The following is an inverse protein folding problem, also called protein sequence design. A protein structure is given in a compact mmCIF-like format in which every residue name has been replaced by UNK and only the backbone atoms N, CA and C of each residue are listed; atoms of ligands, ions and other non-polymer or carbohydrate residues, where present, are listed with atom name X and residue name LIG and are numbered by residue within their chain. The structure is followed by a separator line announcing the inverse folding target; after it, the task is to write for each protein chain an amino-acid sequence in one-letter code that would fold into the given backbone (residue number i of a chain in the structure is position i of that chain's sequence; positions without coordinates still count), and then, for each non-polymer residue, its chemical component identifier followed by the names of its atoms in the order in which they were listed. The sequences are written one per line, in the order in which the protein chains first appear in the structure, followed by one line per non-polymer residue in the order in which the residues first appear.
data_IF_223712786245
#
_entry.id   IF_223712786245
#
_cell.length_a   1.000
_cell.length_b   1.000
_cell.length_c   1.000
_cell.angle_alpha   90.00
_cell.angle_beta   90.00
_cell.angle_gamma   90.00
#
_symmetry.space_group_name_H-M   'P 1'
#
loop_
_entity.id
_entity.type
_entity.pdbx_description
1 polymer ?
#
# COMPACT_ATOMS: atom_id res chain seq x y z
N UNK A 1 21.32 -7.98 0.62
CA UNK A 1 20.86 -6.20 0.21
C UNK A 1 20.07 -5.47 0.64
N UNK A 2 20.50 -4.66 1.50
CA UNK A 2 19.23 -4.18 2.38
C UNK A 2 18.73 -3.12 1.26
N UNK A 3 17.38 -3.04 1.60
CA UNK A 3 16.95 -1.68 0.52
C UNK A 3 16.86 -0.08 1.19
N UNK A 4 17.27 0.76 0.05
CA UNK A 4 17.14 2.12 0.26
C UNK A 4 15.68 2.43 0.50
N UNK A 5 15.57 3.67 1.63
CA UNK A 5 14.37 4.29 1.78
C UNK A 5 14.63 5.72 1.44
N UNK A 6 13.69 5.82 0.23
CA UNK A 6 13.34 7.58 -0.21
C UNK A 6 12.29 8.42 0.77
N UNK A 7 12.83 8.73 1.28
CA UNK A 7 11.52 9.68 1.64
C UNK A 7 11.55 10.98 1.03
N UNK A 8 9.94 10.94 0.87
CA UNK A 8 9.13 12.06 -0.28
C UNK A 8 7.73 12.09 -0.22
N UNK A 9 7.28 13.75 -0.32
CA UNK A 9 6.43 14.07 0.16
C UNK A 9 4.93 13.41 -1.17
N UNK A 10 4.08 13.39 -0.41
CA UNK A 10 2.96 12.46 -1.14
C UNK A 10 2.04 14.13 -1.80
N UNK A 11 1.30 14.16 -2.66
CA UNK A 11 0.31 15.23 -3.23
C UNK A 11 -1.25 14.80 -2.31
N UNK A 12 -1.73 13.50 -2.47
CA UNK A 12 -2.68 12.50 -2.10
C UNK A 12 -2.27 11.49 -1.15
N UNK A 13 -3.47 10.99 -0.27
CA UNK A 13 -3.35 9.83 0.42
C UNK A 13 -4.32 8.92 -0.33
N UNK A 14 -5.31 9.22 -0.34
CA UNK A 14 -6.77 8.55 -1.15
C UNK A 14 -6.32 8.52 -2.44
N UNK A 15 -6.06 7.23 -3.25
CA UNK A 15 -6.34 7.08 -4.19
C UNK A 15 -7.58 6.43 -4.99
N UNK A 16 -8.34 6.95 -5.95
CA UNK A 16 -9.71 5.81 -6.33
C UNK A 16 -8.93 5.06 -7.20
N UNK A 17 -9.80 3.75 -7.42
CA UNK A 17 -8.94 3.03 -7.62
C UNK A 17 -10.28 2.08 -8.56
N UNK A 18 -9.88 1.71 -9.97
CA UNK A 18 -10.69 0.96 -11.02
C UNK A 18 -10.60 -0.71 -11.09
N UNK A 19 -11.58 -1.27 -11.02
CA UNK A 19 -11.62 -2.80 -11.19
C UNK A 19 -11.02 -3.68 -10.42
N UNK A 20 -11.01 -2.90 -8.98
CA UNK A 20 -10.50 -3.70 -7.71
C UNK A 20 -12.22 -4.08 -6.78
N UNK A 21 -12.10 -5.10 -5.97
CA UNK A 21 -13.36 -5.07 -4.89
C UNK A 21 -13.42 -4.17 -4.07
N UNK A 22 -12.86 -2.47 -3.92
CA UNK A 22 -13.07 -1.52 -3.03
C UNK A 22 -12.75 -0.23 -4.53
N UNK A 23 -12.70 0.74 -3.51
CA UNK A 23 -13.15 1.74 -4.66
C UNK A 23 -12.01 2.87 -4.41
N UNK A 24 -11.55 2.73 -3.06
CA UNK A 24 -10.31 3.38 -2.89
C UNK A 24 -9.25 3.08 -1.84
N UNK A 25 -8.04 3.10 -2.33
CA UNK A 25 -6.82 2.87 -1.69
C UNK A 25 -6.34 3.86 -0.77
N UNK A 26 -5.17 3.42 0.64
CA UNK A 26 -4.40 3.99 1.15
C UNK A 26 -3.33 3.23 0.77
N UNK A 27 -2.03 3.92 0.74
CA UNK A 27 -0.51 3.19 0.40
C UNK A 27 0.38 4.25 1.12
N UNK A 28 1.23 3.92 2.41
CA UNK A 28 2.10 5.24 3.05
C UNK A 28 3.24 4.64 2.35
N UNK A 29 3.70 3.72 1.71
CA UNK A 29 4.90 3.15 1.26
C UNK A 29 4.43 3.07 -0.36
N UNK A 30 5.59 2.90 -1.27
CA UNK A 30 5.80 2.33 -2.68
C UNK A 30 7.03 1.86 -2.87
N UNK A 31 6.54 0.31 -3.24
CA UNK A 31 7.60 -0.90 -3.38
C UNK A 31 7.49 -1.61 -2.12
N UNK A 32 7.99 -2.78 -2.34
CA UNK A 32 7.54 -3.86 -0.69
C UNK A 32 8.62 -4.19 -1.03
N UNK A 33 9.70 -4.25 0.17
CA UNK A 33 10.78 -5.54 0.55
C UNK A 33 10.58 -6.86 0.76
N UNK A 34 9.68 -7.42 0.59
CA UNK A 34 9.20 -8.52 1.05
C UNK A 34 9.18 -9.27 -0.82
N UNK A 35 9.27 -8.86 -1.67
CA UNK A 35 9.82 -9.27 -2.96
C UNK A 35 9.13 -10.70 -3.39
N UNK A 36 8.20 -10.57 -3.19
CA UNK A 36 7.33 -12.08 -3.10
C UNK A 36 7.34 -12.39 -4.65
N UNK A 37 7.32 -13.87 -5.09
CA UNK A 37 7.95 -14.23 -6.26
C UNK A 37 6.18 -13.93 -7.20
N UNK A 38 5.53 -13.88 -6.99
CA UNK A 38 3.68 -13.94 -7.58
C UNK A 38 3.77 -12.71 -6.65
N UNK A 39 4.38 -11.99 -6.64
CA UNK A 39 3.64 -10.55 -6.58
C UNK A 39 2.90 -9.84 -7.22
N UNK A 40 1.28 -9.80 -7.63
CA UNK A 40 1.02 -8.60 -8.70
C UNK A 40 1.31 -7.75 -9.46
N UNK A 41 1.99 -6.54 -8.04
CA UNK A 41 2.04 -5.48 -8.26
C UNK A 41 3.24 -5.20 -8.89
N UNK A 42 4.33 -6.22 -9.49
CA UNK A 42 5.38 -6.23 -10.41
C UNK A 42 4.71 -6.47 -11.44
N UNK A 43 4.01 -6.77 -12.02
CA UNK A 43 3.03 -6.89 -13.11
C UNK A 43 2.35 -5.46 -13.33
N UNK A 44 1.47 -5.09 -12.19
CA UNK A 44 1.24 -4.16 -12.34
C UNK A 44 2.05 -2.52 -13.06
N UNK A 45 2.86 -2.73 -12.05
CA UNK A 45 4.26 -1.27 -12.60
C UNK A 45 5.02 -1.45 -13.29
N UNK A 46 5.15 -2.98 -13.79
CA UNK A 46 5.82 -2.78 -15.99
C UNK A 46 4.81 -2.54 -16.83
N UNK A 47 3.35 -2.78 -16.19
CA UNK A 47 2.30 -2.36 -17.03
C UNK A 47 2.28 -0.45 -17.49
N UNK A 48 1.98 -0.22 -15.74
CA UNK A 48 2.10 1.20 -15.78
C UNK A 48 3.18 2.11 -16.37
N UNK A 49 4.02 2.09 -17.05
CA UNK A 49 5.71 2.27 -17.49
C UNK A 49 6.09 2.92 -16.19
N UNK A 50 6.27 2.40 -15.12
CA UNK A 50 6.81 2.46 -13.99
C UNK A 50 8.05 1.97 -13.61
N UNK A 51 9.57 2.36 -12.68
CA UNK A 51 10.56 1.56 -12.97
C UNK A 51 9.87 0.31 -12.25
N UNK A 52 10.42 -1.00 -12.95
CA UNK A 52 9.59 -1.73 -12.71
C UNK A 52 10.94 -3.30 -13.22
N UNK A 53 12.09 -2.36 -12.59
CA UNK A 53 13.30 -2.92 -13.01
C UNK A 53 13.81 -3.75 -11.71
N UNK A 54 14.74 -4.32 -11.49
CA UNK A 54 15.41 -4.85 -10.36
C UNK A 54 15.14 -4.37 -8.96
N UNK A 55 14.73 -2.74 -9.29
CA UNK A 55 14.95 -2.28 -8.00
C UNK A 55 13.58 -2.10 -7.08
N UNK A 56 12.08 -2.99 -8.14
CA UNK A 56 11.02 -3.11 -7.32
C UNK A 56 11.90 -4.44 -5.48
N UNK A 57 11.25 -3.16 -4.40
CA UNK A 57 12.09 -3.76 -3.22
C UNK A 57 13.13 -3.79 -3.36
N UNK A 58 14.21 -2.91 -4.14
CA UNK A 58 15.41 -2.52 -3.66
C UNK A 58 14.93 -0.80 -3.11
N UNK A 59 14.80 -0.53 -3.99
CA UNK A 59 14.22 0.87 -2.65
C UNK A 59 12.91 1.11 -2.68
N UNK A 60 12.35 1.59 -1.46
CA UNK A 60 11.18 2.30 -1.13
C UNK A 60 10.89 3.83 -0.77
N UNK A 61 9.71 4.06 -1.72
CA UNK A 61 9.39 5.49 -1.11
C UNK A 61 8.57 5.34 0.23
N UNK A 62 9.26 6.41 0.94
CA UNK A 62 7.95 7.22 1.97
C UNK A 62 7.58 8.06 2.17
N UNK A 63 6.38 8.09 2.26
CA UNK A 63 5.53 9.06 2.34
C UNK A 63 5.13 10.09 3.26
N UNK A 64 6.40 10.50 3.65
CA UNK A 64 6.75 11.41 4.90
C UNK A 64 5.56 12.26 5.53
N UNK A 65 4.75 12.73 4.97
CA UNK A 65 3.46 13.56 4.96
C UNK A 65 2.19 13.09 4.48
N UNK A 66 1.88 11.61 4.55
CA UNK A 66 0.40 10.81 4.36
C UNK A 66 -0.07 11.03 4.93
N UNK A 67 0.24 11.53 6.39
CA UNK A 67 -0.95 11.25 7.50
C UNK A 67 -1.36 12.70 7.53
N UNK A 68 -0.53 13.55 7.62
CA UNK A 68 -1.00 14.70 7.38
C UNK A 68 -1.79 15.04 5.96
N UNK A 69 -1.84 14.72 4.82
CA UNK A 69 -2.57 14.57 3.62
C UNK A 69 -3.68 14.06 4.03
N UNK A 70 -4.04 12.53 4.59
CA UNK A 70 -5.04 11.79 4.89
C UNK A 70 -5.88 12.75 5.62
N UNK A 71 -5.51 13.27 6.50
CA UNK A 71 -6.42 14.22 7.98
C UNK A 71 -7.33 15.29 6.98
N UNK A 72 -6.56 15.78 6.11
CA UNK A 72 -6.90 16.69 5.58
C UNK A 72 -7.95 16.51 4.18
N UNK A 73 -7.91 15.44 3.49
CA UNK A 73 -8.95 14.87 2.69
C UNK A 73 -9.90 13.98 3.57
N UNK A 74 -9.67 13.43 4.37
CA UNK A 74 -10.94 12.32 5.77
C UNK A 74 -11.72 14.26 6.51
N UNK A 75 -11.33 14.92 6.34
CA UNK A 75 -11.72 16.46 6.87
C UNK A 75 -12.92 16.97 5.59
N UNK A 76 -12.52 16.71 4.25
CA UNK A 76 -13.55 17.00 3.41
C UNK A 76 -15.28 17.11 3.70
N UNK A 77 -15.61 18.07 3.38
CA UNK A 77 -16.98 18.25 3.14
C UNK A 77 -17.65 16.99 2.33
N UNK A 78 -16.89 17.14 1.40
CA UNK A 78 -17.44 15.85 0.20
C UNK A 78 -16.55 14.65 0.55
N UNK A 79 -16.48 14.41 1.29
CA UNK A 79 -15.78 12.79 1.49
C UNK A 79 -16.71 11.98 2.41
N UNK A 80 -17.10 11.38 1.53
CA UNK A 80 -18.38 10.41 1.19
C UNK A 80 -18.21 9.08 2.80
N UNK A 81 -16.87 9.37 3.57
CA UNK A 81 -16.94 8.35 4.22
C UNK A 81 -16.76 6.55 3.74
N UNK A 82 -16.35 6.86 2.15
CA UNK A 82 -16.25 5.30 1.86
C UNK A 82 -15.24 4.10 2.23
N UNK A 83 -15.23 2.79 2.33
CA UNK A 83 -14.36 1.79 2.74
C UNK A 83 -12.74 2.41 1.96
N UNK A 84 -11.85 2.55 2.88
CA UNK A 84 -10.35 2.60 2.40
C UNK A 84 -9.68 1.40 2.09
N UNK A 85 -9.27 0.48 1.36
CA UNK A 85 -8.18 -0.27 1.77
C UNK A 85 -6.78 0.41 1.70
N UNK A 86 -5.85 -0.74 2.78
CA UNK A 86 -4.44 -0.41 3.33
C UNK A 86 -4.07 -1.55 2.63
N UNK A 87 -3.05 -1.71 2.03
CA UNK A 87 -1.72 -2.82 1.66
C UNK A 87 -2.57 -3.22 0.56
N UNK A 88 -2.90 -2.69 -0.51
CA UNK A 88 -3.65 -3.13 -1.87
C UNK A 88 -2.30 -3.39 -2.58
N UNK A 89 -1.11 -2.13 -2.76
CA UNK A 89 -0.33 -2.01 -3.58
C UNK A 89 1.24 -2.56 -3.14
N UNK A 90 1.62 -2.34 -1.48
CA UNK A 90 2.51 -2.59 -0.63
C UNK A 90 1.90 -2.99 0.86
N UNK A 91 3.00 -3.60 1.05
CA UNK A 91 2.65 -4.17 2.62
C UNK A 91 2.87 -2.87 3.75
N UNK A 92 1.74 -2.62 4.19
CA UNK A 92 1.27 -1.18 5.24
C UNK A 92 2.90 -1.60 6.40
N UNK A 93 2.73 -2.86 6.50
CA UNK A 93 3.76 -3.56 8.02
C UNK A 93 4.81 -4.19 7.24
N UNK A 94 5.48 -3.78 6.36
CA UNK A 94 6.83 -3.95 5.84
C UNK A 94 7.71 -3.29 6.83
N UNK A 95 8.99 -3.94 7.19
CA UNK A 95 10.34 -3.18 7.97
C UNK A 95 10.63 -1.56 8.16
N UNK A 96 10.12 -1.44 7.42
CA UNK A 96 10.14 0.25 7.27
C UNK A 96 9.24 0.72 8.49
N UNK A 97 7.84 -0.08 8.45
CA UNK A 97 7.01 0.70 9.23
C UNK A 97 7.48 0.84 11.57
N UNK A 98 8.27 -0.01 11.44
CA UNK A 98 9.31 -0.08 12.39
C UNK A 98 9.86 1.18 12.69
N UNK A 99 9.68 1.79 11.67
CA UNK A 99 10.74 3.21 12.08
C UNK A 99 9.87 4.49 11.92
N UNK A 100 8.87 4.18 10.67
CA UNK A 100 8.46 5.76 10.29
C UNK A 100 6.94 5.59 11.26
N UNK A 101 6.56 4.23 11.77
CA UNK A 101 5.23 4.64 12.07
C UNK A 101 3.56 5.23 11.34
N UNK A 102 4.09 5.13 10.48
CA UNK A 102 3.23 5.87 9.15
C UNK A 102 1.54 5.15 9.07
N UNK A 103 1.87 3.65 8.81
CA UNK A 103 0.38 3.18 9.03
C UNK A 103 0.07 3.22 9.95
N UNK A 104 0.60 3.46 11.70
CA UNK A 104 -0.30 3.53 12.97
C UNK A 104 -1.06 5.37 12.53
N UNK A 105 -0.04 6.07 12.30
CA UNK A 105 -1.02 7.43 11.76
C UNK A 105 -2.13 7.68 11.02
N UNK A 106 -2.05 6.38 10.07
CA UNK A 106 -2.94 6.39 9.60
C UNK A 106 -4.25 5.59 9.95
N UNK A 107 -4.20 4.74 10.35
CA UNK A 107 -4.93 4.04 11.75
C UNK A 107 -5.70 5.07 12.38
N UNK A 108 -4.68 5.95 13.29
CA UNK A 108 -5.35 6.82 14.13
C UNK A 108 -6.48 8.22 13.39
N UNK A 109 -5.44 8.91 12.20
CA UNK A 109 -6.62 9.23 11.37
C UNK A 109 -7.88 8.97 10.50
N UNK A 110 -7.79 7.21 10.43
CA UNK A 110 -9.18 6.77 9.96
C UNK A 110 -9.86 6.34 11.56
N UNK A 111 -9.51 5.76 12.22
CA UNK A 111 -10.14 6.22 13.56
C UNK A 111 -10.84 7.33 14.17
N UNK A 112 -10.12 8.71 13.80
CA UNK A 112 -10.53 9.36 14.34
C UNK A 112 -11.80 10.07 13.20
N UNK A 113 -12.07 9.75 12.49
CA UNK A 113 -12.84 10.23 10.96
C UNK A 113 -13.69 9.46 11.11
N UNK A 114 -13.75 8.16 12.07
CA UNK A 114 -15.09 6.90 11.78
C UNK A 114 -14.75 6.38 10.64
N UNK A 115 -14.30 6.68 9.91
CA UNK A 115 -14.14 5.70 8.14
C UNK A 115 -14.04 4.43 8.45
N UNK A 116 -14.23 3.34 7.63
CA UNK A 116 -14.34 2.33 7.46
C UNK A 116 -13.65 1.76 6.85
N UNK A 117 -12.71 0.85 7.01
CA UNK A 117 -11.30 0.48 6.47
C UNK A 117 -10.70 -1.20 6.66
N UNK A 118 -9.89 -1.56 5.13
CA UNK A 118 -9.50 -3.18 5.39
C UNK A 118 -8.52 -2.96 4.80
N UNK A 119 -7.12 -3.85 6.15
CA UNK A 119 -5.89 -4.20 6.17
C UNK A 119 -5.72 -5.37 5.01
N UNK A 120 -4.87 -5.67 4.24
CA UNK A 120 -4.13 -6.27 3.86
C UNK A 120 -2.67 -6.52 4.10
N UNK A 121 -2.11 -7.39 4.77
CA UNK A 121 -0.84 -7.35 5.35
C UNK A 121 -0.25 -9.19 5.03
N UNK A 122 1.16 -9.33 5.59
CA UNK A 122 2.23 -10.45 5.99
C UNK A 122 2.82 -9.86 6.83
N UNK A 123 2.88 -8.68 7.49
CA UNK A 123 3.69 -8.34 8.94
C UNK A 123 3.04 -9.03 10.34
N UNK A 124 4.11 -9.22 11.07
CA UNK A 124 2.82 -8.67 12.24
C UNK A 124 3.09 -8.05 12.92
N UNK A 125 4.08 -7.29 12.65
CA UNK A 125 4.06 -5.75 13.29
C UNK A 125 2.55 -5.29 13.64
N UNK A 126 1.59 -5.38 12.88
CA UNK A 126 -0.04 -5.14 13.25
C UNK A 126 0.00 -5.12 14.62
N UNK A 127 0.32 -6.21 15.34
CA UNK A 127 -0.18 -6.09 16.52
C UNK A 127 0.34 -5.47 17.72
N UNK A 128 1.02 -4.45 17.28
CA UNK A 128 1.50 -3.53 18.02
C UNK A 128 0.38 -2.06 17.93
N UNK A 129 -0.49 -2.31 17.13
CA UNK A 129 -1.60 -1.63 16.59
C UNK A 129 -2.30 -1.60 17.03
N UNK A 130 -2.50 -3.18 17.67
CA UNK A 130 -4.53 -3.37 17.88
C UNK A 130 -5.03 -2.71 19.37
N UNK A 131 -4.55 -1.91 19.65
CA UNK A 131 -5.36 -0.83 20.44
C UNK A 131 -5.96 0.10 19.19
N UNK A 132 -5.03 0.39 18.28
CA UNK A 132 -5.56 1.90 17.44
C UNK A 132 -7.09 0.61 16.58
N UNK A 133 -6.86 -0.39 16.06
CA UNK A 133 -7.50 -1.18 15.31
C UNK A 133 -8.87 -1.73 16.48
N UNK A 134 -8.80 -1.95 17.34
CA UNK A 134 -9.94 -2.30 18.42
C UNK A 134 -10.87 -1.34 18.54
N UNK A 135 -10.23 0.15 19.20
CA UNK A 135 -11.17 1.29 18.54
C UNK A 135 -11.77 1.67 17.72
N UNK A 136 -10.87 1.65 16.27
CA UNK A 136 -11.50 2.15 15.58
C UNK A 136 -12.64 1.11 14.68
N UNK A 137 -12.15 -0.20 15.28
CA UNK A 137 -13.61 -1.50 14.98
C UNK A 137 -14.72 -1.03 15.76
N UNK A 138 -14.88 -0.60 17.41
CA UNK A 138 -16.34 -0.01 17.74
C UNK A 138 -16.74 1.30 16.77
N UNK A 139 -16.08 2.06 15.92
CA UNK A 139 -16.75 2.68 15.61
C UNK A 139 -17.31 2.94 14.24
N UNK A 140 -16.28 1.71 13.19
CA UNK A 140 -16.15 1.64 11.85
C UNK A 140 -16.52 0.07 11.71
N UNK A 141 -16.63 0.12 10.35
CA UNK A 141 -16.14 -1.36 10.07
C UNK A 141 -15.09 -1.61 9.59
N UNK A 142 -13.90 -2.40 10.72
CA UNK A 142 -12.52 -2.68 10.47
C UNK A 142 -12.21 -4.18 10.04
N UNK A 143 -11.84 -4.32 8.88
CA UNK A 143 -11.13 -5.87 8.59
C UNK A 143 -9.78 -5.98 8.38
N UNK A 144 -9.32 -7.06 8.90
CA UNK A 144 -7.95 -6.93 8.96
C UNK A 144 -7.95 -8.70 7.74
N UNK A 145 -7.13 -8.74 6.84
CA UNK A 145 -6.37 -9.87 5.69
C UNK A 145 -5.17 -10.16 6.22
N UNK A 146 -4.70 -11.10 6.59
CA UNK A 146 -3.68 -11.78 6.72
C UNK A 146 -3.10 -12.81 5.47
N UNK A 147 -2.39 -12.24 4.63
CA UNK A 147 -2.08 -13.43 3.20
C UNK A 147 -0.87 -14.21 3.31
N UNK A 148 -1.35 -15.24 3.92
CA UNK A 148 -0.91 -16.67 3.99
C UNK A 148 -1.34 -17.65 2.93
N UNK A 149 -0.61 -17.80 1.45
CA UNK A 149 -0.49 -18.30 0.46
C UNK A 149 -0.02 -20.03 0.51
N UNK A 150 0.70 -19.94 1.52
CA UNK A 150 1.27 -21.55 2.32
C UNK A 150 0.98 -21.92 3.91
N UNK A 151 1.14 -23.03 4.33
CA UNK A 151 1.65 -23.31 5.57
C UNK A 151 2.63 -24.20 5.26
N UNK A 152 2.84 -24.95 4.16
CA UNK A 152 4.11 -25.29 3.65
C UNK A 152 5.68 -24.47 3.31
N UNK A 153 6.48 -25.01 4.37
CA UNK A 153 7.95 -24.40 5.16
C UNK A 153 8.70 -24.12 3.81
N UNK A 154 8.62 -25.28 2.99
CA UNK A 154 9.48 -25.40 1.04
C UNK A 154 9.03 -24.33 0.45
N UNK A 155 7.68 -24.61 0.42
CA UNK A 155 6.95 -23.51 -0.97
C UNK A 155 7.28 -21.85 -0.09
N UNK A 156 6.78 -21.59 1.01
CA UNK A 156 7.02 -20.19 1.70
C UNK A 156 8.69 -20.06 1.38
N UNK A 157 9.40 -20.95 1.58
CA UNK A 157 11.26 -20.05 1.57
C UNK A 157 11.36 -19.55 0.02
N UNK A 158 10.80 -20.45 -0.70
CA UNK A 158 11.08 -20.96 -1.71
C UNK A 158 10.09 -19.43 -2.56
N UNK A 159 9.13 -19.02 -2.00
CA UNK A 159 8.12 -18.45 -2.99
C UNK A 159 7.72 -16.36 -2.67
N UNK A 160 8.26 -16.44 -0.72
CA UNK A 160 8.16 -15.48 -0.06
C UNK A 160 9.36 -15.21 1.11
N UNK A 161 10.14 -15.53 0.97
CA UNK A 161 11.11 -15.60 2.36
C UNK A 161 11.40 -14.31 2.82
N UNK A 162 11.39 -13.58 2.39
CA UNK A 162 11.90 -11.94 2.75
C UNK A 162 10.21 -11.64 4.05
N UNK A 163 9.79 -12.03 4.10
CA UNK A 163 8.20 -12.17 4.58
C UNK A 163 8.37 -12.68 6.10
N UNK A 164 7.60 -12.66 7.01
CA UNK A 164 7.63 -13.22 8.58
C UNK A 164 6.88 -14.76 8.03
N UNK A 165 7.32 -15.71 9.18
CA UNK A 165 6.87 -17.52 8.46
C UNK A 165 5.32 -17.41 8.56
N UNK A 166 5.12 -18.04 8.22
CA UNK A 166 2.97 -18.07 8.18
C UNK A 166 2.75 -18.62 9.26
N UNK A 167 3.30 -19.11 9.74
CA UNK A 167 2.83 -19.96 11.87
C UNK A 167 3.05 -18.38 12.21
N UNK A 168 3.92 -17.44 12.00
CA UNK A 168 3.99 -16.12 13.19
C UNK A 168 2.87 -15.16 12.84
N UNK A 169 3.09 -15.19 11.43
CA UNK A 169 1.02 -14.74 10.53
C UNK A 169 -0.19 -14.80 11.34
N UNK A 170 -0.28 -16.54 11.44
CA UNK A 170 -1.55 -17.00 12.45
C UNK A 170 -1.48 -16.59 13.87
N UNK A 171 -0.25 -16.41 14.92
CA UNK A 171 -0.41 -15.64 15.93
C UNK A 171 -0.72 -14.46 16.23
N UNK A 172 -0.38 -13.37 14.84
CA UNK A 172 -0.90 -12.27 14.96
C UNK A 172 -2.11 -12.16 14.46
N UNK A 173 -2.83 -13.30 13.54
CA UNK A 173 -4.31 -13.03 13.51
C UNK A 173 -4.85 -13.13 14.84
N UNK A 174 -4.47 -14.46 15.53
CA UNK A 174 -5.08 -14.58 16.65
C UNK A 174 -5.35 -13.53 17.78
N UNK A 175 -4.12 -12.73 18.01
CA UNK A 175 -4.30 -11.78 18.99
C UNK A 175 -4.76 -10.55 18.48
N UNK A 176 -5.47 -10.18 17.16
CA UNK A 176 -6.34 -9.79 16.78
C UNK A 176 -7.29 -10.18 16.97
N UNK A 177 -8.09 -11.16 16.69
CA UNK A 177 -9.33 -11.80 16.88
C UNK A 177 -9.62 -12.00 18.36
N UNK A 178 -8.47 -12.14 19.37
CA UNK A 178 -8.49 -12.01 20.63
C UNK A 178 -9.08 -10.09 21.23
N UNK A 179 -8.74 -9.96 20.64
CA UNK A 179 -9.21 -8.42 20.61
C UNK A 179 -10.40 -7.17 20.45
N UNK A 180 -11.01 -8.57 19.90
CA UNK A 180 -12.03 -8.22 19.02
C UNK A 180 -12.46 -7.53 17.52
N UNK A 181 -10.65 -7.97 17.03
CA UNK A 181 -10.52 -7.06 15.82
C UNK A 181 -11.26 -8.34 14.70
N UNK A 182 -11.89 -8.30 13.68
CA UNK A 182 -12.09 -8.88 12.57
C UNK A 182 -11.05 -9.03 11.84
N UNK A 183 -10.61 -10.40 12.08
CA UNK A 183 -9.38 -10.80 11.14
C UNK A 183 -9.31 -12.41 10.32
N UNK A 184 -8.84 -12.17 9.39
CA UNK A 184 -9.00 -13.20 8.21
C UNK A 184 -7.76 -13.66 7.81
N UNK A 185 -7.97 -15.05 7.30
CA UNK A 185 -6.31 -15.50 6.25
C UNK A 185 -7.54 -15.02 4.45
N UNK A 186 -6.36 -14.69 4.19
CA UNK A 186 -6.30 -14.27 2.51
C UNK A 186 -5.19 -15.86 1.88
N UNK A 187 -5.86 -16.64 1.09
CA UNK A 187 -5.28 -17.33 0.31
C UNK A 187 -4.84 -16.81 -0.82
N UNK A 188 -4.43 -16.01 -1.17
CA UNK A 188 -4.60 -14.90 -2.15
C UNK A 188 -2.92 -15.64 -3.04
N UNK A 189 -2.65 -16.89 -3.51
CA UNK A 189 -1.47 -16.98 -4.18
C UNK A 189 -2.59 -17.47 -5.16
N UNK A 190 -2.37 -16.58 -6.47
CA UNK A 190 -3.01 -16.54 -8.05
C UNK A 190 -2.19 -18.14 -8.87
N UNK A 191 -0.95 -18.17 -7.90
CA UNK A 191 0.42 -19.05 -8.77
C UNK A 191 0.46 -20.35 -8.08
N UNK A 192 -0.26 -20.94 -7.97
CA UNK A 192 -0.28 -22.22 -7.34
C UNK A 192 -1.26 -23.18 -8.21
N UNK A 193 -1.39 -22.52 -9.37
CA UNK A 193 -1.61 -23.48 -10.54
C UNK A 193 -0.72 -22.76 -11.48
N UNK A 194 -0.39 -23.83 -13.09
CA UNK A 194 0.25 -23.82 -13.78
C UNK A 194 -0.34 -22.64 -14.89
N UNK A 195 0.62 -21.94 -15.68
CA UNK A 195 0.36 -20.90 -16.58
C UNK A 195 -0.76 -20.67 -17.84
N UNK A 196 -1.56 -19.43 -16.76
CA UNK A 196 -2.60 -18.96 -17.52
C UNK A 196 -1.88 -18.44 -18.72
N UNK A 197 -3.05 -18.93 -19.98
CA UNK A 197 -2.94 -18.44 -21.34
C UNK A 197 -3.30 -17.12 -20.57
N UNK A 198 -3.15 -15.98 -21.99
CA UNK A 198 -3.30 -14.62 -21.59
C UNK A 198 -4.36 -14.15 -21.55
N UNK A 199 -5.53 -14.12 -20.62
CA UNK A 199 -6.51 -13.58 -20.62
C UNK A 199 -6.29 -11.89 -20.44
N UNK A 200 -6.76 -11.23 -21.61
CA UNK A 200 -6.08 -9.88 -21.82
C UNK A 200 -6.93 -9.24 -20.71
N UNK A 201 -6.43 -8.54 -19.64
CA UNK A 201 -7.37 -7.47 -18.87
C UNK A 201 -7.23 -6.12 -19.65
N UNK A 202 -8.25 -5.70 -19.35
CA UNK A 202 -8.53 -4.10 -20.03
C UNK A 202 -7.18 -3.07 -19.68
N UNK A 203 -6.84 -2.45 -21.20
CA UNK A 203 -6.00 -1.47 -20.52
C UNK A 203 -6.53 -0.28 -19.88
N UNK A 204 -5.64 0.04 -18.48
CA UNK A 204 -6.25 1.77 -18.30
C UNK A 204 -5.38 2.47 -18.19
N UNK A 205 -5.79 3.62 -18.92
CA UNK A 205 -5.50 4.80 -18.94
C UNK A 205 -3.94 5.38 -17.81
N UNK A 206 -3.18 5.77 -18.35
CA UNK A 206 -2.35 6.11 -17.34
C UNK A 206 -2.72 7.70 -16.63
N UNK A 207 -3.47 7.12 -15.27
CA UNK A 207 -3.83 8.65 -14.65
C UNK A 207 -2.35 8.73 -13.31
N UNK A 208 -0.95 8.93 -13.94
CA UNK A 208 -0.44 9.56 -12.88
C UNK A 208 0.59 10.00 -13.54
N UNK A 209 0.10 11.96 -13.93
CA UNK A 209 0.53 12.96 -14.71
C UNK A 209 2.28 13.22 -14.18
N UNK A 210 3.33 13.46 -15.10
CA UNK A 210 4.63 13.14 -14.36
C UNK A 210 4.70 15.00 -14.09
N UNK A 211 5.25 15.42 -13.14
CA UNK A 211 5.26 17.10 -12.69
C UNK A 211 6.45 17.21 -12.22
N UNK A 212 7.55 17.38 -12.98
CA UNK A 212 9.01 17.54 -11.84
C UNK A 212 10.32 16.97 -13.33
N UNK A 213 9.74 18.04 -14.80
CA UNK A 213 11.32 18.00 -15.78
C UNK A 213 11.44 19.29 -15.86
N UNK A 214 12.70 19.97 -15.47
CA UNK A 214 12.77 21.35 -15.16
C UNK A 214 12.85 22.23 -16.75
N UNK A 215 11.94 23.19 -16.77
CA UNK A 215 12.89 24.15 -17.49
C UNK A 215 14.35 25.19 -17.61
N UNK A 216 14.52 24.84 -18.13
CA UNK A 216 16.28 26.08 -18.75
C UNK A 216 15.88 26.44 -20.07
N UNK A 217 15.83 27.46 -20.11
CA UNK A 217 16.50 28.69 -20.82
C UNK A 217 15.92 28.15 -21.99
N UNK A 218 15.09 29.33 -22.81
CA UNK A 218 14.67 29.95 -24.30
C UNK A 218 14.35 31.08 -24.02
N UNK A 219 15.04 32.07 -24.64
CA UNK A 219 15.34 33.33 -25.47
C UNK A 219 13.63 34.04 -26.01
N UNK A 220 13.15 34.72 -25.63
CA UNK A 220 12.10 35.80 -26.16
C UNK A 220 11.83 37.27 -25.86
N UNK A 221 12.97 37.87 -25.73
CA UNK A 221 12.37 39.43 -25.05
C UNK A 221 12.63 40.58 -26.41
N UNK A 222 11.61 40.32 -27.23
CA UNK A 222 11.87 41.46 -28.43
C UNK A 222 11.50 42.94 -27.63
N UNK A 223 12.37 43.97 -27.57
CA UNK A 223 12.62 45.24 -27.27
C UNK A 223 11.91 46.02 -28.01
N UNK A 224 11.12 47.15 -27.99
CA UNK A 224 10.35 47.76 -28.23
C UNK A 224 11.33 48.88 -28.97
N UNK A 225 11.19 49.28 -30.20
CA UNK A 225 12.06 50.90 -31.12
C UNK A 225 11.27 51.84 -30.70
N UNK A 226 11.72 53.13 -30.64
CA UNK A 226 11.37 54.13 -31.19
C UNK A 226 12.45 54.83 -31.35
N UNK A 227 11.84 56.31 -32.59
CA UNK A 227 11.06 56.86 -32.99
C UNK A 227 11.03 56.32 -34.50
#
# INVERSE_FOLDING_TARGET
MRAEYREEPCKSALNRVKGMMFDWSLNPYMGCVHRCTFCYVRAFERRADRPSDDRYGRSIRVKVNVVEVLRRELARASWKHETVAIGAATDPYQPAEGHYRLTRGCLEALADAHNSFSIITRGPLIVRDVDVLAEAARRANVSVTFSIPTLDEEVWQKTEPSTAHPRQRLRALKTLVDAGVKASVGMGARTLRAPLRETRLPRQGAGEAAAGKGQRAGEGIRRPRPP
#
